data_IF_919203091945
#
_entry.id   IF_919203091945
#
_cell.length_a   1.000
_cell.length_b   1.000
_cell.length_c   1.000
_cell.angle_alpha   90.00
_cell.angle_beta   90.00
_cell.angle_gamma   90.00
#
_symmetry.space_group_name_H-M   'P 1'
#
loop_
_entity.id
_entity.type
_entity.pdbx_description
1 polymer ?
#
# COMPACT_ATOMS: atom_id res chain seq x y z
N UNK A 1 5.87 47.02 -24.82
CA UNK A 1 5.46 46.83 -23.59
C UNK A 1 4.25 46.01 -23.41
N UNK A 2 4.92 44.43 -22.74
CA UNK A 2 3.82 43.43 -22.57
C UNK A 2 2.98 44.06 -21.54
N UNK A 3 1.43 44.20 -21.50
CA UNK A 3 0.41 45.19 -20.56
C UNK A 3 0.26 43.36 -19.61
N UNK A 4 0.33 44.10 -18.66
CA UNK A 4 0.31 43.81 -17.29
C UNK A 4 -1.02 42.80 -17.26
N UNK A 5 -1.91 43.25 -17.91
CA UNK A 5 -3.24 41.66 -18.48
C UNK A 5 -3.32 40.56 -19.09
N UNK A 6 -1.96 40.68 -19.60
CA UNK A 6 -2.07 39.42 -20.68
C UNK A 6 -0.71 38.60 -19.19
N UNK A 7 0.09 39.36 -18.38
CA UNK A 7 0.52 38.19 -17.58
C UNK A 7 -0.22 37.68 -16.83
N UNK A 8 -1.23 38.05 -15.71
CA UNK A 8 -2.55 38.00 -15.54
C UNK A 8 -3.10 36.53 -16.09
N UNK A 9 -3.77 36.96 -17.08
CA UNK A 9 -4.37 35.63 -17.87
C UNK A 9 -3.11 34.52 -18.28
N UNK A 10 -2.34 34.81 -18.57
CA UNK A 10 -1.31 33.43 -18.75
C UNK A 10 -0.84 32.97 -17.67
N UNK A 11 -1.09 33.71 -16.51
CA UNK A 11 -0.66 32.88 -14.71
C UNK A 11 -1.92 31.91 -14.56
N UNK A 12 -3.09 32.42 -15.32
CA UNK A 12 -4.33 31.88 -14.81
C UNK A 12 -4.75 30.74 -15.24
N UNK A 13 -4.22 30.82 -16.39
CA UNK A 13 -4.06 29.34 -17.58
C UNK A 13 -3.31 28.86 -17.26
N UNK A 14 -1.74 28.99 -16.69
CA UNK A 14 -1.07 28.00 -16.49
C UNK A 14 -1.18 27.26 -14.60
N UNK A 15 -1.68 28.33 -13.78
CA UNK A 15 -2.50 27.54 -12.85
C UNK A 15 -3.56 26.56 -12.75
N UNK A 16 -4.23 26.77 -13.34
CA UNK A 16 -5.62 25.86 -14.27
C UNK A 16 -4.68 24.19 -14.74
N UNK A 17 -4.18 25.02 -15.66
CA UNK A 17 -3.40 23.78 -15.86
C UNK A 17 -2.66 22.59 -15.19
N UNK A 18 -2.08 23.48 -14.07
CA UNK A 18 -1.31 22.69 -13.67
C UNK A 18 -2.25 21.97 -12.20
N UNK A 19 -3.35 22.78 -12.11
CA UNK A 19 -4.35 21.99 -11.15
C UNK A 19 -4.78 20.59 -11.54
N UNK A 20 -5.41 20.98 -12.75
CA UNK A 20 -5.53 19.51 -13.44
C UNK A 20 -5.01 18.87 -13.61
N UNK A 21 -3.76 18.83 -14.10
CA UNK A 21 -2.46 18.43 -14.44
C UNK A 21 -2.15 16.91 -12.60
N UNK A 22 -2.05 17.51 -11.94
CA UNK A 22 -1.84 17.21 -10.11
C UNK A 22 -3.41 16.29 -10.06
N UNK A 23 -4.52 16.41 -10.25
CA UNK A 23 -6.25 16.07 -9.71
C UNK A 23 -5.43 15.14 -10.73
N UNK A 24 -5.96 15.24 -12.09
CA UNK A 24 -5.25 13.85 -12.68
C UNK A 24 -4.28 12.80 -13.04
N UNK A 25 -3.21 13.09 -12.43
CA UNK A 25 -2.28 12.71 -11.96
C UNK A 25 -2.90 11.50 -10.55
N UNK A 26 -3.58 12.25 -9.70
CA UNK A 26 -3.75 11.59 -8.24
C UNK A 26 -5.14 10.94 -8.49
N UNK A 27 -6.25 10.79 -9.71
CA UNK A 27 -6.87 9.93 -10.00
C UNK A 27 -6.19 8.41 -10.45
N UNK A 28 -5.08 8.73 -10.85
CA UNK A 28 -4.79 7.60 -12.02
C UNK A 28 -4.07 6.91 -10.89
N UNK A 29 -3.01 7.37 -10.05
CA UNK A 29 -2.16 6.45 -8.99
C UNK A 29 -3.45 5.90 -7.90
N UNK A 30 -4.44 6.64 -7.60
CA UNK A 30 -5.70 6.17 -6.65
C UNK A 30 -6.03 4.68 -7.14
N UNK A 31 -6.19 4.63 -8.42
CA UNK A 31 -6.67 3.51 -8.99
C UNK A 31 -5.90 2.33 -8.62
N UNK A 32 -4.75 1.87 -9.05
CA UNK A 32 -3.62 1.15 -8.30
C UNK A 32 -3.19 1.15 -6.93
N UNK A 33 -3.71 2.14 -6.06
CA UNK A 33 -3.84 1.91 -4.09
C UNK A 33 -4.38 0.42 -3.84
N UNK A 34 -4.34 -0.53 -3.25
CA UNK A 34 -4.64 -1.38 -3.24
C UNK A 34 -6.03 -0.91 -1.59
N UNK A 35 -7.20 -1.68 -1.85
CA UNK A 35 -8.15 -1.43 -0.52
C UNK A 35 -7.24 -1.89 0.90
N UNK A 36 -6.94 -0.62 1.82
CA UNK A 36 -6.91 -0.59 3.18
C UNK A 36 -7.54 -2.06 3.72
N UNK A 37 -8.34 -2.30 3.58
CA UNK A 37 -9.30 -3.68 3.95
C UNK A 37 -8.62 -5.03 4.17
N UNK A 38 -8.16 -5.12 2.74
CA UNK A 38 -7.27 -6.69 2.84
C UNK A 38 -5.98 -6.62 3.62
N UNK A 39 -5.59 -5.73 4.22
CA UNK A 39 -4.81 -5.46 5.61
C UNK A 39 -5.34 -5.52 6.99
N UNK A 40 -6.86 -5.80 6.90
CA UNK A 40 -7.50 -5.92 8.41
C UNK A 40 -8.13 -6.81 8.62
N UNK A 41 -8.06 -7.77 7.23
CA UNK A 41 -9.34 -9.18 7.51
C UNK A 41 -8.01 -10.30 7.63
N UNK A 42 -7.26 -9.81 8.29
CA UNK A 42 -5.79 -11.19 8.30
C UNK A 42 -6.44 -12.46 8.91
N UNK A 43 -6.84 -13.58 8.68
CA UNK A 43 -7.06 -14.78 8.77
C UNK A 43 -5.90 -15.49 9.57
N UNK A 44 -5.95 -15.79 11.21
CA UNK A 44 -4.90 -16.64 11.47
C UNK A 44 -4.91 -18.01 10.31
N UNK A 45 -3.78 -18.46 9.76
CA UNK A 45 -3.10 -19.66 8.81
C UNK A 45 -2.31 -20.50 9.92
N UNK A 46 -3.03 -21.37 10.53
CA UNK A 46 -1.60 -21.76 11.22
C UNK A 46 -1.09 -23.10 10.46
N UNK A 47 -0.50 -23.95 9.99
CA UNK A 47 0.38 -25.10 9.29
C UNK A 47 -0.30 -26.19 9.95
N UNK A 48 -0.89 -26.82 8.48
CA UNK A 48 -1.12 -28.30 9.67
C UNK A 48 0.12 -29.08 9.89
N UNK A 49 0.28 -29.57 10.78
CA UNK A 49 1.56 -30.29 11.59
C UNK A 49 0.76 -31.73 11.79
N UNK A 50 1.65 -32.63 11.05
CA UNK A 50 1.88 -34.35 10.90
C UNK A 50 2.44 -34.46 12.39
N UNK A 51 1.53 -35.75 13.04
CA UNK A 51 2.70 -36.13 13.91
C UNK A 51 3.36 -37.80 13.88
N UNK A 52 3.79 -38.32 14.47
CA UNK A 52 4.28 -39.73 14.62
C UNK A 52 3.36 -40.12 15.96
N UNK A 53 3.37 -41.84 16.22
CA UNK A 53 2.35 -42.15 17.05
C UNK A 53 2.96 -41.95 18.67
N UNK A 54 4.26 -41.83 18.33
CA UNK A 54 5.80 -41.50 19.51
C UNK A 54 5.16 -40.01 19.89
N UNK A 55 4.61 -38.97 19.35
CA UNK A 55 4.46 -37.88 18.82
C UNK A 55 5.49 -36.51 18.89
N UNK A 56 6.89 -37.72 18.04
CA UNK A 56 7.17 -36.70 17.14
C UNK A 56 6.96 -35.91 15.92
N UNK A 57 7.18 -34.73 15.58
CA UNK A 57 6.99 -33.58 14.39
C UNK A 57 7.33 -34.48 13.15
N UNK A 58 6.93 -34.92 12.05
CA UNK A 58 7.26 -35.55 11.04
C UNK A 58 6.92 -34.67 9.88
N UNK A 59 6.07 -34.04 9.84
CA UNK A 59 5.73 -32.60 8.85
C UNK A 59 4.82 -31.39 9.11
N UNK A 60 5.09 -30.37 8.46
CA UNK A 60 3.97 -29.24 8.37
C UNK A 60 4.06 -29.27 7.04
N UNK A 61 2.39 -28.76 7.03
CA UNK A 61 1.71 -28.33 5.43
C UNK A 61 1.34 -27.03 5.60
N UNK A 62 1.96 -26.15 4.64
CA UNK A 62 0.84 -24.60 4.75
C UNK A 62 2.12 -23.73 4.71
N UNK A 63 1.90 -22.86 3.56
CA UNK A 63 2.98 -22.50 3.21
C UNK A 63 3.28 -20.44 3.44
N UNK A 64 2.83 -20.22 4.36
CA UNK A 64 2.19 -19.11 5.57
C UNK A 64 2.65 -19.39 6.50
N UNK A 65 3.60 -19.52 6.78
CA UNK A 65 3.40 -19.26 8.74
C UNK A 65 3.72 -18.34 8.91
N UNK A 66 2.00 -16.97 9.49
CA UNK A 66 2.20 -16.00 10.31
C UNK A 66 2.25 -15.55 11.25
N UNK A 67 3.13 -14.84 11.83
CA UNK A 67 3.38 -14.15 13.16
C UNK A 67 2.57 -12.50 13.52
N UNK A 68 1.63 -12.15 14.46
CA UNK A 68 1.51 -11.10 13.90
C UNK A 68 2.84 -10.07 14.37
N UNK A 69 3.13 -9.44 14.35
CA UNK A 69 4.23 -8.27 14.99
C UNK A 69 3.28 -7.25 15.03
N UNK A 70 3.79 -6.10 16.06
CA UNK A 70 3.07 -4.50 16.68
C UNK A 70 4.35 -4.24 15.72
N UNK A 71 4.17 -2.84 14.79
CA UNK A 71 5.14 -2.00 14.47
C UNK A 71 6.42 -1.91 15.30
N UNK A 72 6.34 -1.73 16.56
CA UNK A 72 7.66 -1.52 17.27
C UNK A 72 8.53 -3.09 17.33
N UNK A 73 8.36 -4.24 16.68
CA UNK A 73 8.59 -5.60 16.61
C UNK A 73 9.16 -5.25 15.41
N UNK A 74 8.85 -4.61 14.25
CA UNK A 74 9.71 -4.80 13.27
C UNK A 74 10.77 -4.24 13.45
N UNK A 75 12.43 -4.84 12.97
CA UNK A 75 13.42 -4.31 12.73
C UNK A 75 13.70 -2.77 12.02
N UNK A 76 14.31 -2.03 12.99
CA UNK A 76 14.09 -0.63 12.15
C UNK A 76 14.92 -0.40 11.01
N UNK A 77 16.58 -1.67 10.56
CA UNK A 77 16.92 -2.28 9.88
C UNK A 77 17.14 -3.07 9.47
N UNK A 78 17.20 -3.73 8.08
CA UNK A 78 17.49 -5.03 7.57
C UNK A 78 18.86 -5.16 7.75
#
# INVERSE_FOLDING_TARGET
MFSIKYLIKVSLILFTVSSIGIYSLYLSMRSELPSVESLKDLHWQTPLQIYSRDGLLISQFGEKKRTPLTLEQVPQQL
#
